data_IF_612767158236
#
_entry.id   IF_612767158236
#
_cell.length_a   1.000
_cell.length_b   1.000
_cell.length_c   1.000
_cell.angle_alpha   90.00
_cell.angle_beta   90.00
_cell.angle_gamma   90.00
#
_symmetry.space_group_name_H-M   'P 1'
#
loop_
_entity.id
_entity.type
_entity.pdbx_description
1 polymer ?
#
# COMPACT_ATOMS: atom_id res chain seq x y z
N UNK A 1 67.07 -23.13 29.52
CA UNK A 1 66.71 -23.07 28.34
C UNK A 1 65.12 -23.27 28.24
N UNK A 2 63.90 -22.33 28.40
CA UNK A 2 62.60 -23.06 28.41
C UNK A 2 61.18 -21.86 28.94
N UNK A 3 61.87 -21.38 26.90
CA UNK A 3 60.41 -20.26 26.94
C UNK A 3 59.18 -20.92 27.02
N UNK A 4 58.21 -20.86 28.21
CA UNK A 4 56.91 -21.58 28.07
C UNK A 4 55.80 -20.44 27.95
N UNK A 5 55.70 -20.84 26.45
CA UNK A 5 55.05 -19.29 25.51
C UNK A 5 53.38 -19.67 25.81
N UNK A 6 52.89 -18.56 26.14
CA UNK A 6 52.03 -17.81 26.71
C UNK A 6 50.44 -18.41 25.94
N UNK A 7 50.23 -19.90 26.11
CA UNK A 7 49.07 -20.50 25.49
C UNK A 7 48.05 -19.78 25.88
N UNK A 8 47.88 -19.32 27.30
CA UNK A 8 46.47 -19.10 27.81
C UNK A 8 46.11 -17.69 26.58
N UNK A 9 46.84 -16.56 26.40
CA UNK A 9 46.54 -15.43 25.66
C UNK A 9 45.51 -16.03 24.54
N UNK A 10 46.16 -17.06 23.56
CA UNK A 10 45.58 -17.26 22.40
C UNK A 10 44.03 -17.81 22.56
N UNK A 11 44.19 -18.26 23.53
CA UNK A 11 42.76 -19.45 23.89
C UNK A 11 41.41 -18.60 24.07
N UNK A 12 42.25 -16.75 25.16
CA UNK A 12 40.97 -16.16 25.48
C UNK A 12 40.42 -15.08 24.09
N UNK A 13 41.53 -15.03 23.23
CA UNK A 13 40.61 -13.99 21.73
C UNK A 13 39.96 -15.24 20.87
N UNK A 14 40.75 -16.30 21.10
CA UNK A 14 39.96 -17.77 20.18
C UNK A 14 38.86 -17.36 20.88
N UNK A 15 38.13 -17.83 22.08
CA UNK A 15 36.89 -17.60 22.76
C UNK A 15 36.35 -16.04 22.48
N UNK A 16 36.72 -15.18 22.42
CA UNK A 16 36.20 -13.72 21.93
C UNK A 16 35.81 -14.03 20.52
N UNK A 17 35.96 -14.59 19.83
CA UNK A 17 36.09 -14.41 18.57
C UNK A 17 34.84 -15.10 17.99
N UNK A 18 34.83 -16.57 18.20
CA UNK A 18 33.65 -17.67 18.65
C UNK A 18 32.54 -16.70 19.26
N UNK A 19 32.93 -16.37 20.21
CA UNK A 19 31.47 -15.48 21.04
C UNK A 19 30.66 -14.31 20.02
N UNK A 20 32.05 -13.45 19.45
CA UNK A 20 31.19 -12.41 18.05
C UNK A 20 31.07 -13.50 16.64
N UNK A 21 31.32 -13.97 16.91
CA UNK A 21 30.30 -14.75 15.26
C UNK A 21 29.21 -15.89 15.89
N UNK A 22 29.55 -16.23 17.34
CA UNK A 22 28.01 -17.34 17.69
C UNK A 22 26.76 -15.68 17.99
N UNK A 23 27.17 -15.24 18.64
CA UNK A 23 26.48 -13.73 18.77
C UNK A 23 25.40 -13.19 16.88
N UNK A 24 26.59 -13.40 16.05
CA UNK A 24 26.34 -12.77 14.75
C UNK A 24 25.05 -13.88 13.70
N UNK A 25 25.04 -15.08 14.24
CA UNK A 25 24.54 -16.36 13.84
C UNK A 25 23.47 -16.65 14.60
N UNK A 26 22.47 -15.83 15.47
CA UNK A 26 21.16 -15.25 15.15
C UNK A 26 20.90 -14.14 13.76
N UNK A 27 21.00 -14.80 12.64
CA UNK A 27 20.95 -13.94 11.50
C UNK A 27 18.85 -14.19 11.94
N UNK A 28 18.84 -12.65 11.76
CA UNK A 28 17.20 -12.27 11.75
C UNK A 28 16.86 -12.90 10.55
N UNK A 29 16.17 -14.11 10.54
CA UNK A 29 15.30 -14.42 9.27
C UNK A 29 14.53 -13.27 8.96
N UNK A 30 14.93 -13.74 7.48
CA UNK A 30 14.96 -12.32 6.74
C UNK A 30 12.89 -12.45 6.66
N UNK A 31 12.60 -10.81 7.14
CA UNK A 31 11.49 -11.10 7.72
C UNK A 31 10.56 -10.60 6.60
N UNK A 32 9.82 -11.64 6.06
CA UNK A 32 9.11 -11.61 4.36
C UNK A 32 7.92 -10.81 4.71
N UNK A 33 7.07 -9.79 5.06
CA UNK A 33 5.89 -8.69 5.00
C UNK A 33 5.09 -9.68 4.33
N UNK A 34 5.24 -10.28 2.83
CA UNK A 34 4.13 -10.81 2.11
C UNK A 34 4.26 -11.97 2.22
N UNK A 35 4.36 -12.99 3.60
CA UNK A 35 3.46 -13.92 4.30
C UNK A 35 2.64 -13.73 5.38
N UNK A 36 2.18 -12.14 5.56
CA UNK A 36 1.97 -11.80 6.55
C UNK A 36 0.26 -11.87 5.85
N UNK A 37 -1.13 -12.65 6.92
CA UNK A 37 -1.86 -12.26 6.51
C UNK A 37 -2.65 -10.80 6.42
N UNK A 38 -3.87 -10.67 5.87
CA UNK A 38 -4.50 -9.61 6.02
C UNK A 38 -4.62 -8.50 4.93
N UNK A 39 -4.99 -7.62 5.06
CA UNK A 39 -5.01 -5.94 3.84
C UNK A 39 -3.97 -4.87 4.05
N UNK A 40 -2.65 -5.78 4.31
CA UNK A 40 -1.76 -4.69 4.60
C UNK A 40 -1.49 -3.15 3.85
N UNK A 41 -1.82 -3.43 2.88
CA UNK A 41 -1.69 -2.35 1.73
C UNK A 41 -3.18 -1.44 2.13
N UNK A 42 -3.75 -1.60 2.44
CA UNK A 42 -5.19 -1.03 2.95
C UNK A 42 -4.63 -0.52 4.31
N UNK A 43 -4.46 -1.29 5.42
CA UNK A 43 -4.14 -0.37 6.68
C UNK A 43 -3.00 0.43 6.47
N UNK A 44 -1.78 0.36 5.96
CA UNK A 44 -0.77 1.07 5.43
C UNK A 44 -1.42 2.64 4.39
N UNK A 45 -2.43 2.67 3.81
CA UNK A 45 -2.94 3.79 3.11
C UNK A 45 -3.36 4.58 4.34
N UNK A 46 -4.36 3.85 5.11
CA UNK A 46 -5.06 4.74 6.09
C UNK A 46 -3.93 5.46 7.37
N UNK A 47 -2.12 4.55 7.30
CA UNK A 47 -1.73 5.17 7.97
C UNK A 47 -1.83 4.20 9.14
N UNK A 48 -2.44 3.11 9.49
CA UNK A 48 -2.70 2.24 10.83
C UNK A 48 -1.24 1.73 11.06
N UNK A 49 -0.78 1.52 12.49
CA UNK A 49 0.11 1.15 12.55
C UNK A 49 0.36 -0.38 13.43
N UNK A 50 1.22 -1.23 12.74
CA UNK A 50 1.43 -2.82 13.09
C UNK A 50 1.52 -3.18 14.57
N UNK A 51 0.46 -3.78 15.30
CA UNK A 51 1.14 -3.90 16.73
C UNK A 51 1.06 -5.35 16.87
N UNK A 52 2.64 -6.03 16.82
CA UNK A 52 3.17 -7.06 17.24
C UNK A 52 2.91 -7.78 18.64
N UNK A 53 2.33 -9.59 18.61
CA UNK A 53 2.51 -10.23 19.94
C UNK A 53 4.09 -10.29 20.74
N UNK A 54 5.06 -10.20 19.88
CA UNK A 54 6.64 -9.95 20.41
C UNK A 54 7.29 -8.80 19.66
N UNK A 55 8.41 -8.35 19.97
CA UNK A 55 9.46 -7.27 19.21
C UNK A 55 10.18 -8.55 18.61
N UNK A 56 10.53 -9.30 17.66
CA UNK A 56 10.86 -9.96 16.51
C UNK A 56 9.60 -10.75 15.66
N UNK A 57 8.35 -10.95 16.18
CA UNK A 57 6.78 -11.52 15.33
C UNK A 57 7.60 -10.44 14.04
N UNK A 58 7.52 -11.29 12.92
CA UNK A 58 7.57 -10.78 11.58
C UNK A 58 6.14 -9.92 11.17
N UNK A 59 5.07 -10.66 11.18
CA UNK A 59 3.32 -10.65 11.08
C UNK A 59 2.94 -9.73 12.50
N UNK A 60 2.40 -8.62 12.79
CA UNK A 60 1.42 -7.85 13.29
C UNK A 60 0.18 -8.38 13.70
N UNK A 61 -0.49 -8.64 14.71
CA UNK A 61 -1.80 -9.42 15.48
C UNK A 61 -2.98 -8.99 15.02
N UNK A 62 -2.76 -7.86 15.06
CA UNK A 62 -3.60 -6.51 14.72
C UNK A 62 -3.20 -4.98 14.37
N UNK A 63 -3.78 -3.61 13.39
CA UNK A 63 -3.46 -2.73 13.39
C UNK A 63 -4.15 -1.35 14.70
N UNK A 64 -3.49 -0.65 14.92
CA UNK A 64 -4.15 0.41 15.40
C UNK A 64 -4.24 1.33 14.43
N UNK A 65 -5.82 1.58 14.54
CA UNK A 65 -6.32 2.69 13.48
C UNK A 65 -7.07 3.59 14.57
N UNK A 66 -6.78 3.94 15.85
CA UNK A 66 -7.79 4.68 16.43
C UNK A 66 -7.71 6.09 16.23
N UNK A 67 -6.52 6.86 15.19
CA UNK A 67 -6.69 7.84 14.82
C UNK A 67 -7.89 8.30 14.03
N UNK A 68 -8.11 7.14 13.52
CA UNK A 68 -9.42 7.43 12.36
C UNK A 68 -10.76 7.98 13.21
N UNK A 69 -10.98 7.23 14.14
CA UNK A 69 -11.83 7.23 15.14
C UNK A 69 -12.67 9.10 15.63
N UNK A 70 -11.32 9.26 15.58
CA UNK A 70 -11.27 11.31 15.94
C UNK A 70 -11.30 11.89 15.18
N UNK A 71 -11.71 11.42 13.76
CA UNK A 71 -12.05 12.36 12.47
C UNK A 71 -13.30 13.08 12.50
N UNK A 72 -13.50 14.13 11.64
CA UNK A 72 -14.87 14.46 11.59
C UNK A 72 -15.39 14.25 10.29
N UNK A 73 -16.83 14.24 10.24
CA UNK A 73 -17.72 13.89 8.69
C UNK A 73 -17.33 14.93 8.51
N UNK A 74 -17.38 16.11 8.75
CA UNK A 74 -17.44 17.72 8.32
C UNK A 74 -16.14 17.99 7.24
N UNK A 75 -14.78 16.84 7.64
CA UNK A 75 -13.71 17.47 7.61
C UNK A 75 -13.30 16.72 6.40
N UNK A 76 -12.44 17.09 5.49
CA UNK A 76 -11.39 16.17 4.68
C UNK A 76 -10.10 16.12 5.08
N UNK A 77 -9.58 14.57 5.15
CA UNK A 77 -8.33 14.38 5.33
C UNK A 77 -7.47 13.70 4.47
N UNK A 78 -5.91 13.96 4.84
CA UNK A 78 -5.20 13.78 3.84
C UNK A 78 -3.24 13.65 4.53
N UNK A 79 -2.72 13.01 4.16
CA UNK A 79 -1.26 12.83 4.76
C UNK A 79 -1.27 13.33 6.25
N UNK A 80 -2.35 12.75 7.10
CA UNK A 80 -2.41 13.40 8.74
C UNK A 80 -2.75 14.62 8.46
N UNK A 81 -3.07 15.59 7.48
CA UNK A 81 -3.44 17.10 7.71
C UNK A 81 -5.25 16.55 8.21
N UNK A 82 -6.32 17.70 8.25
CA UNK A 82 -7.29 18.28 8.18
C UNK A 82 -7.34 19.35 7.27
N UNK A 83 -8.32 19.37 6.52
CA UNK A 83 -8.84 20.55 5.50
C UNK A 83 -10.43 20.71 6.16
N UNK A 84 -11.07 21.96 5.59
CA UNK A 84 -11.84 22.44 5.79
C UNK A 84 -12.87 22.29 4.70
N UNK A 85 -14.14 22.33 4.52
CA UNK A 85 -14.78 22.61 3.67
C UNK A 85 -14.50 23.68 2.27
N UNK A 86 -14.77 23.93 1.53
CA UNK A 86 -14.10 24.76 0.47
C UNK A 86 -12.64 24.79 0.23
N UNK A 87 -11.81 24.43 1.70
CA UNK A 87 -10.45 24.10 1.35
C UNK A 87 -9.56 23.83 0.11
N UNK A 88 -8.87 24.26 -0.62
CA UNK A 88 -8.18 23.43 -1.64
C UNK A 88 -6.97 22.91 -0.91
N UNK A 89 -6.78 21.69 -1.61
CA UNK A 89 -5.74 20.39 -1.92
C UNK A 89 -4.47 21.12 -1.95
N UNK A 90 -3.50 21.61 -0.75
CA UNK A 90 -1.89 21.94 -1.01
C UNK A 90 -1.02 21.18 -2.10
N UNK A 91 -0.26 21.60 -2.35
CA UNK A 91 0.78 21.19 -3.68
C UNK A 91 1.62 20.13 -2.90
N UNK A 92 1.76 19.88 -1.83
CA UNK A 92 2.31 19.33 -0.90
C UNK A 92 1.95 17.64 -0.63
N UNK A 93 0.36 17.93 -0.74
CA UNK A 93 -0.31 16.95 -0.64
C UNK A 93 -1.28 16.08 -1.66
N UNK A 94 -0.66 16.93 -2.85
CA UNK A 94 -1.28 16.53 -4.28
C UNK A 94 -0.03 15.61 -4.90
N UNK A 95 -0.87 14.27 -5.48
CA UNK A 95 -0.51 13.42 -6.77
C UNK A 95 -1.01 13.85 -8.14
N UNK A 96 0.12 13.52 -8.61
CA UNK A 96 -0.05 14.09 -10.04
C UNK A 96 -1.80 14.39 -10.72
N UNK A 97 -2.34 13.39 -10.44
CA UNK A 97 -3.59 13.49 -10.98
C UNK A 97 -4.44 14.42 -10.26
N UNK A 98 -4.24 15.40 -8.92
CA UNK A 98 -5.15 15.17 -8.40
C UNK A 98 -5.41 16.97 -8.63
N UNK A 99 -5.67 17.51 -10.06
CA UNK A 99 -6.33 18.52 -10.56
C UNK A 99 -7.28 19.46 -9.75
N UNK A 100 -6.98 20.90 -9.32
CA UNK A 100 -8.23 21.75 -8.68
C UNK A 100 -9.20 20.76 -7.71
N UNK A 101 -7.94 20.22 -6.44
CA UNK A 101 -8.67 19.75 -5.87
C UNK A 101 -9.61 20.63 -4.69
N UNK A 102 -10.39 20.32 -4.28
CA UNK A 102 -10.91 20.89 -3.06
C UNK A 102 -11.27 20.21 -1.75
N UNK A 103 -11.81 20.02 -0.59
CA UNK A 103 -12.79 19.39 0.16
C UNK A 103 -14.10 19.91 -0.11
N UNK A 104 -14.91 18.61 0.04
CA UNK A 104 -16.43 19.62 -0.19
C UNK A 104 -17.52 18.19 0.51
N UNK A 105 -18.49 18.85 0.89
CA UNK A 105 -19.67 17.83 1.28
C UNK A 105 -19.97 17.25 0.63
N UNK A 106 -20.16 15.50 0.88
CA UNK A 106 -20.66 14.64 0.52
C UNK A 106 -22.17 14.71 0.24
N UNK A 107 -22.72 14.08 -0.81
CA UNK A 107 -24.71 14.18 -0.29
C UNK A 107 -24.84 12.99 0.66
N UNK A 108 -23.74 11.84 1.22
CA UNK A 108 -23.88 10.66 1.93
C UNK A 108 -23.68 11.43 3.44
N UNK A 109 -23.30 13.19 3.10
CA UNK A 109 -23.11 13.52 4.43
C UNK A 109 -21.38 13.59 5.23
N UNK A 110 -20.76 13.04 4.20
CA UNK A 110 -19.47 12.95 4.55
C UNK A 110 -18.64 13.87 3.54
N UNK A 111 -17.52 14.49 4.29
CA UNK A 111 -17.00 15.67 3.58
C UNK A 111 -15.56 15.10 2.90
N UNK A 112 -15.20 15.08 0.97
CA UNK A 112 -14.48 13.78 0.81
C UNK A 112 -13.53 15.15 -0.77
N UNK A 113 -12.78 14.64 -0.84
CA UNK A 113 -11.77 15.63 -1.61
C UNK A 113 -12.38 15.38 -2.54
N UNK A 114 -13.30 16.53 -3.98
CA UNK A 114 -13.84 16.58 -5.09
C UNK A 114 -12.30 17.08 -6.19
N UNK A 115 -12.31 16.32 -6.88
CA UNK A 115 -11.21 16.60 -7.72
C UNK A 115 -11.44 16.64 -9.10
N UNK A 116 -11.27 17.62 -10.19
CA UNK A 116 -11.53 17.34 -11.78
C UNK A 116 -10.97 16.01 -12.44
N UNK A 117 -11.71 15.95 -12.97
CA UNK A 117 -11.86 14.25 -13.37
C UNK A 117 -10.66 14.64 -14.74
N UNK A 118 -9.68 13.94 -14.88
CA UNK A 118 -8.70 14.62 -15.82
C UNK A 118 -8.48 13.13 -17.18
N UNK A 119 -9.13 13.58 -18.07
CA UNK A 119 -9.17 12.55 -19.51
C UNK A 119 -7.83 12.43 -19.75
N UNK A 120 -7.31 11.02 -20.00
CA UNK A 120 -5.93 11.03 -20.55
C UNK A 120 -6.63 10.28 -21.90
N UNK A 121 -6.98 10.61 -22.50
CA UNK A 121 -7.19 10.44 -24.25
C UNK A 121 -6.25 9.04 -24.49
N UNK A 122 -6.62 7.45 -25.08
CA UNK A 122 -6.01 6.75 -25.66
C UNK A 122 -5.51 7.28 -27.31
N UNK A 123 -5.21 8.71 -27.44
CA UNK A 123 -5.14 9.33 -29.37
C UNK A 123 -3.87 7.78 -29.69
N UNK A 124 -4.25 7.23 -30.54
CA UNK A 124 -2.74 6.75 -31.69
C UNK A 124 -2.34 7.73 -32.35
N UNK A 125 -1.05 7.68 -31.82
CA UNK A 125 -0.15 8.53 -32.43
C UNK A 125 0.50 7.86 -34.00
N UNK A 126 0.87 8.80 -35.22
CA UNK A 126 1.68 8.30 -35.91
C UNK A 126 3.25 7.41 -35.78
N UNK A 127 3.32 6.72 -36.28
CA UNK A 127 4.71 5.36 -35.49
C UNK A 127 5.75 5.74 -35.24
N UNK A 128 6.38 7.20 -35.78
CA UNK A 128 7.29 8.29 -35.72
C UNK A 128 6.89 8.68 -34.33
N UNK A 129 5.75 9.00 -33.63
CA UNK A 129 5.36 10.17 -32.49
C UNK A 129 5.14 9.02 -31.07
N UNK A 130 5.71 9.73 -30.09
CA UNK A 130 5.56 9.07 -28.56
C UNK A 130 5.20 9.83 -27.52
N UNK A 131 4.71 9.67 -26.77
CA UNK A 131 4.32 10.48 -25.05
C UNK A 131 5.58 10.37 -24.18
N UNK A 132 6.10 11.83 -24.00
CA UNK A 132 7.37 11.55 -23.18
C UNK A 132 6.97 11.65 -21.67
N UNK A 133 6.36 10.48 -21.38
CA UNK A 133 5.77 10.45 -19.94
C UNK A 133 6.86 10.74 -19.06
N UNK A 134 6.26 11.51 -17.71
CA UNK A 134 7.21 11.96 -16.54
C UNK A 134 6.48 11.39 -14.86
N UNK A 135 6.83 10.90 -13.78
CA UNK A 135 6.27 11.24 -12.89
C UNK A 135 5.55 12.29 -12.51
N UNK A 136 5.46 13.48 -12.62
CA UNK A 136 5.00 14.51 -12.19
C UNK A 136 3.58 14.70 -13.07
N UNK A 137 3.68 14.09 -13.83
CA UNK A 137 2.02 14.18 -14.70
C UNK A 137 1.34 13.13 -14.63
N UNK A 138 0.01 13.30 -14.89
CA UNK A 138 -0.99 12.75 -14.60
C UNK A 138 -1.07 11.87 -15.66
N UNK A 139 -1.21 12.26 -16.97
CA UNK A 139 -1.30 11.77 -18.52
C UNK A 139 -0.42 11.11 -19.47
N UNK A 140 0.00 11.08 -20.12
CA UNK A 140 1.15 11.52 -21.39
C UNK A 140 1.39 13.08 -21.35
N UNK A 141 2.32 12.82 -21.29
CA UNK A 141 3.83 14.34 -21.50
C UNK A 141 3.37 14.54 -22.79
N UNK A 142 4.04 15.53 -23.18
CA UNK A 142 4.31 15.84 -24.60
C UNK A 142 4.42 14.81 -25.71
N UNK A 143 3.87 14.90 -26.82
CA UNK A 143 3.84 14.29 -28.11
C UNK A 143 5.35 14.83 -28.33
N UNK A 144 6.00 14.10 -28.95
CA UNK A 144 7.33 14.16 -29.57
C UNK A 144 7.32 12.79 -31.04
N UNK A 145 7.85 14.11 -32.15
CA UNK A 145 8.18 13.49 -33.27
C UNK A 145 9.48 13.43 -33.55
N UNK A 146 10.17 11.76 -34.49
CA UNK A 146 11.14 12.10 -34.78
C UNK A 146 10.85 11.96 -36.14
N UNK A 147 12.32 12.14 -37.01
CA UNK A 147 12.28 11.29 -38.78
C UNK A 147 12.76 9.93 -38.13
N UNK A 148 13.47 9.38 -37.45
CA UNK A 148 13.68 8.18 -37.36
C UNK A 148 13.66 7.94 -36.01
N UNK A 149 12.68 6.72 -35.85
CA UNK A 149 11.76 6.54 -34.43
C UNK A 149 13.08 5.71 -33.45
N UNK A 150 14.23 5.35 -34.61
CA UNK A 150 14.80 4.33 -34.00
C UNK A 150 16.18 4.89 -33.11
N UNK A 151 16.31 6.77 -33.07
CA UNK A 151 16.92 7.53 -32.77
C UNK A 151 16.20 7.86 -31.28
N UNK A 152 14.97 7.52 -30.92
CA UNK A 152 14.26 7.32 -29.48
C UNK A 152 15.03 7.11 -28.81
N UNK A 153 15.79 8.26 -27.66
CA UNK A 153 16.92 8.20 -26.28
C UNK A 153 16.35 6.68 -25.65
N UNK A 154 17.61 6.07 -25.12
CA UNK A 154 17.21 4.81 -24.24
C UNK A 154 17.95 4.75 -22.98
N UNK A 155 17.25 3.84 -21.68
CA UNK A 155 18.09 3.42 -21.02
C UNK A 155 18.36 3.03 -20.29
N UNK A 156 19.18 2.23 -20.04
CA UNK A 156 19.76 0.98 -19.42
C UNK A 156 19.52 0.70 -17.66
N UNK A 157 18.68 -0.16 -17.30
CA UNK A 157 17.96 -0.17 -15.87
C UNK A 157 18.23 -1.80 -16.02
N UNK A 158 18.85 -2.20 -15.04
CA UNK A 158 19.14 -3.84 -14.92
C UNK A 158 19.09 -4.34 -15.95
N UNK A 159 19.93 -3.91 -17.23
CA UNK A 159 19.86 -4.86 -18.22
C UNK A 159 19.28 -4.84 -19.04
N UNK A 160 17.79 -4.01 -18.73
CA UNK A 160 16.92 -4.08 -19.89
C UNK A 160 17.05 -2.69 -20.48
N UNK A 161 16.36 -2.29 -22.20
CA UNK A 161 16.39 -1.33 -22.48
C UNK A 161 14.93 -0.62 -22.28
N UNK A 162 14.53 0.65 -21.81
CA UNK A 162 13.26 1.12 -21.52
C UNK A 162 13.82 2.49 -22.76
N UNK A 163 12.76 3.04 -23.12
CA UNK A 163 12.92 4.04 -24.71
C UNK A 163 11.96 5.59 -23.49
N UNK A 164 12.57 6.93 -24.11
CA UNK A 164 12.10 8.14 -23.56
C UNK A 164 10.85 8.18 -23.20
N UNK A 165 10.31 8.01 -21.88
CA UNK A 165 9.26 7.83 -21.72
C UNK A 165 8.11 6.89 -21.16
N UNK A 166 9.07 5.65 -21.40
CA UNK A 166 8.67 4.45 -21.17
C UNK A 166 8.48 4.13 -19.47
N UNK A 167 7.47 3.78 -18.72
CA UNK A 167 7.70 3.40 -17.42
C UNK A 167 8.31 2.49 -17.20
N UNK A 168 8.90 2.13 -16.07
CA UNK A 168 9.84 0.86 -15.44
C UNK A 168 9.16 0.95 -14.34
N UNK A 169 9.25 -0.47 -13.77
CA UNK A 169 8.80 -1.03 -12.07
C UNK A 169 10.92 -0.72 -11.35
N UNK A 170 10.65 -0.50 -9.74
CA UNK A 170 11.78 -0.94 -8.97
C UNK A 170 11.27 -1.84 -8.44
N UNK A 171 12.05 -2.91 -8.12
CA UNK A 171 11.57 -3.89 -7.63
C UNK A 171 12.13 -3.74 -5.70
N UNK A 172 13.36 -2.86 -5.33
CA UNK A 172 13.11 -2.13 -4.26
C UNK A 172 12.12 -1.28 -3.33
N UNK A 173 11.86 -0.72 -4.26
CA UNK A 173 10.16 0.27 -4.24
C UNK A 173 9.30 0.37 -5.68
N UNK A 174 8.51 -0.85 -5.43
CA UNK A 174 7.47 -0.82 -5.88
C UNK A 174 6.37 0.06 -6.17
N UNK A 175 6.25 1.64 -4.93
CA UNK A 175 5.34 2.45 -5.02
C UNK A 175 6.27 3.66 -6.13
N UNK A 176 7.27 3.39 -6.47
CA UNK A 176 8.13 4.30 -7.05
C UNK A 176 7.74 4.53 -8.60
N UNK A 177 7.16 5.81 -8.98
CA UNK A 177 6.53 5.51 -10.65
C UNK A 177 7.70 6.53 -11.06
N UNK A 178 8.89 5.54 -12.03
CA UNK A 178 9.85 5.51 -12.80
C UNK A 178 9.44 5.33 -14.14
N UNK A 179 10.44 6.37 -14.96
CA UNK A 179 9.83 6.59 -16.64
C UNK A 179 11.76 6.91 -17.19
N UNK A 180 12.01 6.79 -18.00
CA UNK A 180 12.88 6.49 -18.93
C UNK A 180 13.28 7.89 -19.56
N UNK A 181 14.01 8.58 -19.21
CA UNK A 181 14.28 10.00 -19.62
C UNK A 181 15.74 10.44 -19.98
N UNK A 182 15.72 11.25 -20.71
CA UNK A 182 17.46 11.34 -21.16
C UNK A 182 18.34 11.84 -19.78
N UNK A 183 19.51 11.51 -19.72
CA UNK A 183 19.90 11.92 -18.60
C UNK A 183 20.09 10.97 -17.21
N UNK A 184 19.33 9.52 -17.64
CA UNK A 184 19.37 8.86 -16.56
C UNK A 184 20.58 8.01 -16.19
N UNK A 185 21.17 7.91 -14.68
CA UNK A 185 22.67 7.54 -14.93
C UNK A 185 21.93 6.40 -13.69
N UNK A 186 21.47 5.50 -13.66
CA UNK A 186 21.16 4.65 -12.68
C UNK A 186 20.75 4.86 -11.40
N UNK A 187 20.17 6.19 -11.05
CA UNK A 187 19.78 6.62 -9.63
C UNK A 187 18.07 6.93 -9.85
N UNK A 188 17.60 5.66 -9.37
CA UNK A 188 16.14 6.11 -9.17
C UNK A 188 15.54 7.28 -7.97
N UNK A 189 15.85 8.62 -8.76
CA UNK A 189 15.76 9.51 -8.23
C UNK A 189 14.60 10.75 -8.87
N UNK A 190 14.22 11.98 -8.71
CA UNK A 190 13.63 13.53 -9.39
C UNK A 190 15.05 13.62 -10.56
N UNK A 191 14.58 14.22 -11.62
CA UNK A 191 13.48 13.65 -12.40
C UNK A 191 12.60 12.41 -12.95
N UNK A 192 13.41 11.61 -12.88
CA UNK A 192 12.93 10.39 -13.45
C UNK A 192 12.20 9.41 -12.75
N UNK A 193 12.49 9.74 -11.23
CA UNK A 193 11.63 9.00 -10.54
C UNK A 193 10.81 9.28 -9.29
N UNK A 194 9.51 9.52 -8.89
CA UNK A 194 9.33 10.15 -8.02
C UNK A 194 7.99 9.36 -7.22
N UNK A 195 8.39 9.57 -5.79
CA UNK A 195 7.15 8.51 -4.61
C UNK A 195 6.06 9.63 -5.18
N UNK A 196 4.62 9.22 -5.03
CA UNK A 196 3.34 9.77 -4.79
C UNK A 196 3.36 9.93 -3.67
N UNK A 197 2.97 11.77 -3.69
CA UNK A 197 2.59 12.63 -2.10
C UNK A 197 1.59 11.43 -1.45
N UNK A 198 1.14 10.49 -1.51
CA UNK A 198 0.25 9.51 -0.89
C UNK A 198 -0.14 8.31 -1.55
N UNK A 199 -0.79 7.46 -0.98
CA UNK A 199 -0.61 5.77 -1.97
C UNK A 199 -1.15 6.03 -2.81
N UNK A 200 -2.03 5.53 -3.94
CA UNK A 200 -3.08 5.49 -4.86
C UNK A 200 -4.16 4.81 -4.14
N UNK A 201 -4.13 4.04 -3.21
CA UNK A 201 -5.10 3.00 -2.63
C UNK A 201 -5.74 4.23 -1.69
N UNK A 202 -5.72 5.45 -1.28
CA UNK A 202 -6.39 5.83 -0.02
C UNK A 202 -7.87 6.41 -0.31
N UNK A 203 -8.39 4.91 0.42
CA UNK A 203 -9.97 5.20 0.79
C UNK A 203 -10.44 6.51 1.58
N UNK A 204 -9.48 6.75 2.44
CA UNK A 204 -10.05 8.27 2.86
C UNK A 204 -10.41 9.42 2.43
N UNK A 205 -9.30 9.35 1.13
CA UNK A 205 -9.29 10.59 0.53
C UNK A 205 -10.41 10.82 -0.63
N UNK A 206 -11.44 9.89 -1.19
CA UNK A 206 -12.30 9.66 -1.68
C UNK A 206 -13.58 9.47 -1.57
N UNK A 207 -13.80 9.04 -0.59
CA UNK A 207 -14.26 7.64 0.24
C UNK A 207 -14.53 7.54 1.29
N UNK A 208 -14.24 8.25 2.74
CA UNK A 208 -14.26 8.00 3.86
C UNK A 208 -15.67 7.56 4.58
N UNK A 209 -16.39 8.02 4.16
CA UNK A 209 -17.74 6.79 4.21
C UNK A 209 -17.30 5.46 4.99
N UNK A 210 -16.90 4.85 3.99
CA UNK A 210 -16.53 3.48 3.87
C UNK A 210 -15.44 2.80 5.69
N UNK A 211 -14.58 3.92 5.45
CA UNK A 211 -14.01 3.97 6.89
C UNK A 211 -14.83 4.13 8.15
N UNK A 212 -15.81 5.07 7.86
CA UNK A 212 -16.33 5.37 9.15
C UNK A 212 -17.32 4.19 9.23
N UNK A 213 -17.79 3.64 8.38
CA UNK A 213 -19.09 2.67 8.40
C UNK A 213 -18.79 1.26 8.54
N UNK A 214 -16.96 1.56 9.10
CA UNK A 214 -16.31 -0.21 9.25
C UNK A 214 -16.29 -0.98 7.61
N UNK A 215 -16.38 -0.81 6.53
CA UNK A 215 -16.82 -1.12 5.05
C UNK A 215 -15.77 -2.36 4.85
N UNK A 216 -15.92 -3.67 4.93
CA UNK A 216 -14.45 -4.64 4.55
C UNK A 216 -14.06 -4.46 2.96
N UNK A 217 -12.52 -4.21 2.75
CA UNK A 217 -12.33 -4.09 1.83
C UNK A 217 -12.39 -5.51 0.87
N UNK A 218 -13.03 -5.46 -0.61
CA UNK A 218 -13.06 -6.10 -0.99
C UNK A 218 -11.78 -6.56 -2.45
N UNK A 219 -11.47 -7.60 -2.42
CA UNK A 219 -10.03 -7.95 -3.55
C UNK A 219 -10.68 -8.91 -4.68
N UNK A 220 -9.88 -8.43 -6.04
CA UNK A 220 -10.43 -10.13 -6.66
C UNK A 220 -9.47 -11.36 -6.38
N UNK A 221 -9.72 -12.27 -7.16
CA UNK A 221 -9.25 -13.33 -7.10
C UNK A 221 -7.69 -13.39 -7.42
N UNK A 222 -7.02 -13.52 -6.79
CA UNK A 222 -5.14 -13.29 -7.06
C UNK A 222 -4.54 -12.22 -6.73
N UNK A 223 -5.39 -11.01 -6.15
CA UNK A 223 -4.60 -10.06 -5.97
C UNK A 223 -4.17 -10.09 -4.94
N UNK A 224 -2.65 -9.53 -4.51
CA UNK A 224 -2.37 -9.47 -3.20
C UNK A 224 -2.59 -8.32 -2.32
N UNK A 225 -3.06 -9.31 -1.00
CA UNK A 225 -3.58 -7.95 -0.08
C UNK A 225 -2.63 -7.38 0.72
N UNK A 226 -0.98 -7.73 0.33
CA UNK A 226 -0.03 -6.53 1.21
C UNK A 226 0.64 -5.79 -0.23
N UNK A 227 0.01 -5.44 -1.35
CA UNK A 227 0.68 -4.60 -2.48
C UNK A 227 -0.22 -4.30 -3.10
N UNK A 228 -1.62 -4.57 -3.35
CA UNK A 228 -2.50 -4.10 -4.13
C UNK A 228 -4.07 -3.12 -3.22
N UNK A 229 -4.23 -2.38 -4.06
CA UNK A 229 -5.37 -1.48 -3.79
C UNK A 229 -6.63 -2.69 -4.08
N UNK A 230 -7.50 -2.21 -2.54
CA UNK A 230 -8.53 -3.09 -3.07
C UNK A 230 -9.33 -2.42 -4.35
N UNK A 231 -10.30 -3.31 -4.92
CA UNK A 231 -10.82 -3.13 -6.39
C UNK A 231 -12.51 -2.14 -5.47
N UNK A 232 -13.06 -2.94 -4.54
CA UNK A 232 -14.38 -2.24 -4.21
C UNK A 232 -14.40 -2.57 -2.32
N UNK A 233 -15.36 -2.15 -2.05
CA UNK A 233 -15.65 -2.02 -0.33
C UNK A 233 -16.81 -2.56 -0.43
N UNK A 234 -17.29 -3.12 0.78
CA UNK A 234 -18.50 -3.82 1.07
C UNK A 234 -18.75 -3.38 2.40
N UNK A 235 -19.71 -2.77 1.95
CA UNK A 235 -20.74 -2.32 3.75
C UNK A 235 -21.63 -3.25 4.36
N UNK A 236 -21.57 -3.03 5.42
CA UNK A 236 -22.97 -4.05 6.08
C UNK A 236 -24.45 -3.93 5.89
N UNK A 237 -25.20 -4.55 5.39
CA UNK A 237 -26.55 -4.93 5.06
C UNK A 237 -27.74 -5.34 6.07
N UNK A 238 -28.58 -5.76 5.96
CA UNK A 238 -29.78 -6.05 7.17
C UNK A 238 -29.22 -7.78 7.28
N UNK A 239 -29.04 -8.12 6.07
CA UNK A 239 -29.05 -9.65 6.19
C UNK A 239 -27.29 -10.33 6.67
N UNK A 240 -26.71 -9.26 6.54
CA UNK A 240 -25.13 -9.85 6.80
C UNK A 240 -24.96 -10.32 8.38
N UNK A 241 -24.68 -11.59 8.55
CA UNK A 241 -24.49 -12.50 10.04
C UNK A 241 -23.17 -12.99 9.63
N UNK A 242 -23.19 -13.45 11.23
CA UNK A 242 -21.18 -13.75 11.42
C UNK A 242 -21.90 -15.08 11.72
N UNK A 243 -20.71 -15.80 11.00
CA UNK A 243 -20.68 -17.26 10.88
C UNK A 243 -19.12 -17.73 11.99
N UNK A 244 -19.75 -18.10 12.76
CA UNK A 244 -18.63 -18.38 14.04
C UNK A 244 -17.51 -19.20 13.38
N UNK A 245 -16.62 -19.38 14.07
CA UNK A 245 -15.15 -20.59 13.56
C UNK A 245 -15.21 -21.09 15.29
N UNK A 246 -15.22 -22.29 15.30
CA UNK A 246 -15.06 -23.22 16.71
C UNK A 246 -13.87 -23.12 17.01
N UNK A 247 -13.19 -22.05 17.32
CA UNK A 247 -11.41 -21.79 17.98
C UNK A 247 -11.20 -21.90 19.26
N UNK A 248 -10.51 -22.27 19.82
CA UNK A 248 -10.33 -21.81 21.42
C UNK A 248 -9.56 -20.96 21.75
N UNK A 249 -9.71 -20.11 22.55
CA UNK A 249 -9.46 -18.36 23.17
C UNK A 249 -10.13 -17.47 22.48
N UNK A 250 -10.74 -17.06 22.99
CA UNK A 250 -11.30 -15.64 22.32
C UNK A 250 -10.75 -14.24 22.98
N UNK A 251 -9.74 -13.61 22.31
CA UNK A 251 -9.54 -12.34 22.67
C UNK A 251 -10.18 -11.06 22.57
N UNK A 252 -10.75 -10.16 23.13
CA UNK A 252 -11.95 -9.58 22.84
C UNK A 252 -10.93 -8.19 21.98
N UNK A 253 -9.35 -7.97 22.48
CA UNK A 253 -9.09 -7.11 21.67
C UNK A 253 -8.36 -7.29 20.33
N UNK A 254 -8.50 -8.81 20.26
CA UNK A 254 -8.64 -9.21 18.54
C UNK A 254 -9.79 -9.46 17.85
N UNK A 255 -10.48 -8.22 17.76
CA UNK A 255 -11.42 -8.59 16.54
C UNK A 255 -11.93 -6.85 15.69
N UNK A 256 -12.34 -7.76 14.72
CA UNK A 256 -12.60 -6.90 13.46
C UNK A 256 -13.79 -6.27 13.50
N UNK A 257 -14.33 -5.47 12.90
CA UNK A 257 -15.64 -4.78 13.03
C UNK A 257 -15.61 -4.71 11.10
N UNK A 258 -17.06 -4.58 11.08
CA UNK A 258 -18.37 -4.90 9.68
C UNK A 258 -19.23 -4.09 10.18
N UNK A 259 -19.72 -2.62 9.96
CA UNK A 259 -20.61 -2.03 10.57
C UNK A 259 -20.65 -2.21 12.08
N UNK A 260 -21.58 -2.84 12.44
CA UNK A 260 -21.54 -2.76 13.94
C UNK A 260 -21.61 -4.19 14.17
N UNK A 261 -21.02 -5.19 13.50
CA UNK A 261 -20.84 -6.64 13.52
C UNK A 261 -19.28 -6.48 13.96
N UNK A 262 -19.02 -7.40 15.39
CA UNK A 262 -17.83 -7.86 15.46
C UNK A 262 -17.39 -9.25 15.45
N UNK A 263 -16.32 -9.74 14.68
CA UNK A 263 -15.82 -10.86 14.52
C UNK A 263 -14.34 -10.84 14.76
N UNK A 264 -14.45 -11.82 15.73
CA UNK A 264 -13.18 -12.79 16.02
C UNK A 264 -12.14 -13.12 14.98
N UNK A 265 -11.02 -13.19 14.86
CA UNK A 265 -10.47 -14.00 14.19
C UNK A 265 -10.89 -15.21 13.50
N UNK A 266 -10.56 -15.50 12.66
CA UNK A 266 -11.34 -16.65 12.22
C UNK A 266 -12.95 -16.37 11.69
N UNK A 267 -13.72 -15.98 11.99
CA UNK A 267 -15.20 -15.66 11.75
C UNK A 267 -15.49 -15.33 10.33
N UNK A 268 -16.42 -15.85 9.66
CA UNK A 268 -16.81 -15.67 8.42
C UNK A 268 -18.31 -14.55 8.18
N UNK A 269 -18.39 -13.76 7.44
CA UNK A 269 -19.42 -13.22 7.37
C UNK A 269 -19.92 -14.09 6.45
N UNK A 270 -21.56 -14.29 6.30
CA UNK A 270 -22.81 -15.12 5.92
C UNK A 270 -22.48 -14.30 4.54
N UNK A 271 -22.53 -15.24 3.34
CA UNK A 271 -22.76 -14.77 1.91
C UNK A 271 -24.30 -14.21 1.67
N UNK A 272 -23.88 -12.96 0.52
CA UNK A 272 -25.32 -13.22 0.27
C UNK A 272 -25.77 -13.80 -0.85
N UNK A 273 -26.88 -14.25 -0.63
CA UNK A 273 -27.78 -15.20 -0.74
C UNK A 273 -27.72 -15.21 -2.44
N UNK A 274 -28.13 -14.54 -3.28
CA UNK A 274 -27.71 -13.65 -4.70
C UNK A 274 -26.82 -13.32 -5.15
N UNK A 275 -25.56 -13.77 -5.25
CA UNK A 275 -24.17 -13.26 -5.69
C UNK A 275 -23.53 -13.76 -7.18
N UNK A 276 -23.60 -13.50 -8.17
CA UNK A 276 -23.18 -14.30 -8.91
C UNK A 276 -21.68 -14.42 -9.44
N UNK A 277 -20.83 -14.14 -8.42
CA UNK A 277 -19.59 -14.36 -7.78
C UNK A 277 -19.29 -14.22 -6.48
N UNK A 278 -18.98 -16.13 -5.71
CA UNK A 278 -18.84 -16.32 -4.60
C UNK A 278 -17.70 -15.42 -3.97
N UNK A 279 -18.11 -15.08 -3.06
CA UNK A 279 -16.95 -13.51 -2.26
C UNK A 279 -17.05 -14.34 -0.45
N UNK A 280 -15.62 -14.74 -0.33
CA UNK A 280 -15.01 -15.24 0.97
C UNK A 280 -14.63 -13.53 2.01
N UNK A 281 -15.70 -13.43 2.90
CA UNK A 281 -15.24 -12.42 3.68
C UNK A 281 -15.09 -13.44 5.35
N UNK A 282 -13.72 -12.84 5.63
CA UNK A 282 -12.84 -12.77 6.86
C UNK A 282 -12.32 -12.06 7.73
N UNK A 283 -12.57 -12.31 8.77
CA UNK A 283 -11.32 -11.35 9.86
C UNK A 283 -10.32 -12.14 9.85
N UNK A 284 -9.18 -11.77 9.36
CA UNK A 284 -7.87 -12.20 9.46
C UNK A 284 -6.86 -11.93 10.32
N UNK A 285 -7.03 -10.65 9.92
CA UNK A 285 -5.78 -9.30 11.11
C UNK A 285 -6.69 -8.38 11.36
N UNK A 286 -7.07 -8.07 12.32
CA UNK A 286 -8.03 -6.69 13.17
C UNK A 286 -7.41 -5.75 12.80
N UNK A 287 -7.84 -4.34 12.42
CA UNK A 287 -9.64 -3.99 12.68
C UNK A 287 -10.50 -4.18 11.71
N UNK A 288 -10.60 -4.66 10.45
CA UNK A 288 -11.39 -4.77 9.63
C UNK A 288 -11.23 -6.48 9.15
N UNK A 289 -12.72 -6.47 8.59
CA UNK A 289 -12.56 -7.71 8.11
C UNK A 289 -12.57 -7.71 6.22
N UNK A 290 -11.75 -8.54 5.79
CA UNK A 290 -11.40 -8.69 4.17
C UNK A 290 -12.14 -9.36 3.48
N UNK A 291 -12.36 -9.10 1.46
CA UNK A 291 -13.24 -9.92 1.13
C UNK A 291 -12.66 -10.45 0.05
N UNK A 292 -12.35 -11.23 -0.23
CA UNK A 292 -11.84 -11.76 -2.04
C UNK A 292 -13.12 -13.00 -2.04
N UNK A 293 -13.15 -12.54 -3.50
CA UNK A 293 -13.82 -13.43 -4.38
C UNK A 293 -12.82 -14.58 -4.57
N UNK A 294 -14.12 -15.28 -4.77
CA UNK A 294 -13.46 -16.78 -5.06
C UNK A 294 -14.05 -17.09 -6.44
N UNK A 295 -13.12 -18.47 -7.02
CA UNK A 295 -13.06 -18.71 -8.37
C UNK A 295 -14.14 -19.75 -8.35
#
# INVERSE_FOLDING_TARGET
>A
MTTRCDFRFLIEKCAFLFLVIIVSTYAKKACNQSNCSGPLKYYESLGCKPVYANKFDCCAVRYNCDHLKLRSKNKCYVNGKEYSIGEKLKEEDRNACDKGCFCAEGSDGFASFRCAIVDCPRIRYPSNCYLKHSPSQCCGGPKVCLDDIKQRPKCNISGEIYYDGERFVVDSDPDLRCYCQPGYQGKNVEPFCKKPNRPYCSQDFRNPRVVYENCAPVYYYGQSLHKDCNFSTRCQNANDTVIRDVGPGRDESLMCMFGNLKMHVGDKLSQPVNTFRPMKCLCEVPPVVTCQYEV
#
